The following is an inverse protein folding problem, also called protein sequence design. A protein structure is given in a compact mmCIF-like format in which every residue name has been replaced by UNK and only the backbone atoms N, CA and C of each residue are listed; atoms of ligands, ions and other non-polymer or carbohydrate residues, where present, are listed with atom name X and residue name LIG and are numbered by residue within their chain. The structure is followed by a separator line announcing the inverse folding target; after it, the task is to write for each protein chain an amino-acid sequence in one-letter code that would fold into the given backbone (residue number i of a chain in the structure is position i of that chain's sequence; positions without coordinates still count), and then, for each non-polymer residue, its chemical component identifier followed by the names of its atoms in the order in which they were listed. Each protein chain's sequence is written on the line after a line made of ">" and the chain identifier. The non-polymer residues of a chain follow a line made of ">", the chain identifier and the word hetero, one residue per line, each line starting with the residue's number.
data_IF_440360195859
#
_entry.id   IF_440360195859
#
_cell.length_a   1.000
_cell.length_b   1.000
_cell.length_c   1.000
_cell.angle_alpha   90.00
_cell.angle_beta   90.00
_cell.angle_gamma   90.00
#
_symmetry.space_group_name_H-M   'P 1'
#
loop_
_entity.id
_entity.type
_entity.pdbx_description
1 polymer ?
#
# COMPACT_ATOMS: atom_id res chain seq x y z
N UNK A 1 25.39 -23.60 11.97
CA UNK A 1 24.44 -22.34 11.99
C UNK A 1 23.77 -22.74 11.03
N UNK A 2 22.39 -23.39 10.89
CA UNK A 2 21.61 -22.90 9.78
C UNK A 2 21.36 -21.50 9.50
N UNK A 3 21.67 -21.39 8.28
CA UNK A 3 21.64 -20.04 7.78
C UNK A 3 20.13 -20.19 7.30
N UNK A 4 18.64 -19.42 8.06
CA UNK A 4 17.78 -19.15 7.83
C UNK A 4 17.41 -18.85 6.38
N UNK A 5 17.11 -20.20 4.98
CA UNK A 5 17.06 -19.40 4.18
C UNK A 5 15.79 -18.96 3.82
N UNK A 6 15.66 -17.82 4.31
CA UNK A 6 14.76 -16.69 3.96
C UNK A 6 14.26 -16.63 2.82
N UNK A 7 13.19 -17.14 1.96
CA UNK A 7 12.80 -17.62 0.55
C UNK A 7 13.03 -15.94 0.34
N UNK A 8 13.18 -15.28 -0.44
CA UNK A 8 13.07 -14.08 -0.75
C UNK A 8 11.83 -13.95 -1.91
N UNK A 9 10.62 -13.26 -1.13
CA UNK A 9 9.32 -13.27 -1.63
C UNK A 9 9.34 -11.74 -2.32
N UNK A 10 8.56 -11.29 -3.34
CA UNK A 10 7.80 -10.07 -3.95
C UNK A 10 6.81 -9.68 -3.43
N UNK A 11 6.88 -8.45 -2.76
CA UNK A 11 6.06 -8.04 -1.85
C UNK A 11 5.12 -6.69 -2.41
N UNK A 12 3.87 -6.56 -2.26
CA UNK A 12 3.41 -5.34 -2.50
C UNK A 12 2.63 -4.80 -1.48
N UNK A 13 2.87 -3.23 -1.44
CA UNK A 13 2.42 -2.66 -0.35
C UNK A 13 1.87 -1.40 -1.63
N UNK A 14 0.13 -1.75 -0.17
CA UNK A 14 -1.03 -0.77 -1.26
C UNK A 14 -1.03 0.38 -0.01
N UNK A 15 -0.70 1.14 -0.54
CA UNK A 15 -1.22 2.65 0.33
C UNK A 15 -1.99 3.88 -0.60
N UNK A 16 -2.24 4.54 0.56
CA UNK A 16 -2.89 5.58 0.25
C UNK A 16 -2.11 7.05 0.74
N UNK A 17 -2.24 8.14 0.41
CA UNK A 17 -1.84 9.58 1.28
C UNK A 17 -2.82 9.92 2.35
N UNK A 18 -2.97 9.41 3.08
CA UNK A 18 -3.43 9.72 4.55
C UNK A 18 -2.80 10.38 5.46
N UNK A 19 -1.72 10.85 5.14
CA UNK A 19 -0.64 11.17 6.02
C UNK A 19 -0.25 10.76 6.78
N UNK A 20 -0.60 10.51 8.04
CA UNK A 20 -0.10 9.97 9.54
C UNK A 20 -0.12 8.28 9.19
N UNK A 21 -0.62 7.28 8.12
CA UNK A 21 -0.56 6.05 7.65
C UNK A 21 0.69 5.82 6.56
N UNK A 22 1.11 6.95 6.33
CA UNK A 22 2.28 6.61 5.20
C UNK A 22 3.36 6.53 5.78
N UNK A 23 3.94 7.14 6.76
CA UNK A 23 5.48 6.61 7.40
C UNK A 23 5.44 5.01 8.19
N UNK A 24 4.56 4.81 8.56
CA UNK A 24 4.54 3.26 8.98
C UNK A 24 4.44 2.44 7.90
N UNK A 25 3.83 2.57 6.74
CA UNK A 25 4.20 1.83 5.21
C UNK A 25 5.26 1.51 4.63
N UNK A 26 5.60 3.08 4.86
CA UNK A 26 7.56 2.54 3.95
C UNK A 26 8.11 2.26 5.02
N UNK A 27 7.98 2.44 6.60
CA UNK A 27 9.26 1.64 7.29
C UNK A 27 8.62 -0.38 7.35
N UNK A 28 7.76 -0.55 6.89
CA UNK A 28 7.74 -1.77 6.63
C UNK A 28 8.16 -2.31 5.56
N UNK A 29 8.11 -1.44 4.47
CA UNK A 29 8.94 -1.49 3.10
C UNK A 29 10.14 -1.39 3.07
N UNK A 30 10.89 -0.73 4.06
CA UNK A 30 12.08 -0.73 4.49
C UNK A 30 12.90 -2.38 5.17
N UNK A 31 11.87 -2.52 5.85
CA UNK A 31 12.23 -3.38 6.85
C UNK A 31 11.94 -4.84 5.82
N UNK A 32 11.22 -4.74 4.70
CA UNK A 32 11.41 -6.09 4.14
C UNK A 32 12.01 -6.24 3.37
N UNK A 33 12.77 -4.70 2.59
CA UNK A 33 14.05 -4.70 1.88
C UNK A 33 15.47 -4.81 2.30
N UNK A 34 15.37 -4.93 3.54
CA UNK A 34 16.81 -5.04 4.44
C UNK A 34 16.93 -6.69 4.96
N UNK A 35 15.59 -7.30 4.61
CA UNK A 35 15.52 -8.69 4.89
C UNK A 35 15.27 -9.55 3.64
N UNK A 36 15.57 -8.95 2.35
CA UNK A 36 16.12 -9.41 1.22
C UNK A 36 14.81 -9.78 0.13
N UNK A 37 13.50 -9.21 0.67
CA UNK A 37 12.70 -9.21 -0.06
C UNK A 37 12.53 -7.85 -1.53
N UNK A 38 12.09 -8.55 -2.22
CA UNK A 38 11.90 -7.33 -3.36
C UNK A 38 10.22 -6.48 -2.76
N UNK A 39 10.19 -5.52 -3.31
CA UNK A 39 9.27 -4.52 -2.18
C UNK A 39 8.79 -3.50 -3.44
N UNK A 40 7.72 -3.20 -3.52
CA UNK A 40 6.89 -2.28 -4.47
C UNK A 40 5.41 -1.95 -3.68
N UNK A 41 5.75 -0.25 -3.85
CA UNK A 41 4.33 0.33 -3.77
C UNK A 41 3.27 0.60 -4.14
N UNK A 42 2.19 0.64 -4.45
CA UNK A 42 0.96 0.69 -5.32
C UNK A 42 0.66 2.17 -4.23
N UNK A 43 0.62 2.91 -4.70
CA UNK A 43 0.14 4.18 -4.19
C UNK A 43 -0.49 5.96 -5.15
N UNK A 44 -1.29 6.12 -3.81
CA UNK A 44 -1.30 7.45 -4.63
C UNK A 44 0.08 8.19 -5.54
N UNK A 45 -0.08 8.76 -6.08
CA UNK A 45 0.82 9.60 -6.85
C UNK A 45 1.76 10.81 -6.21
N UNK A 46 1.16 11.44 -5.02
CA UNK A 46 1.71 12.17 -4.31
C UNK A 46 2.46 11.72 -3.58
N UNK A 47 2.07 10.19 -3.28
CA UNK A 47 3.41 9.45 -2.85
C UNK A 47 4.92 9.14 -3.31
N UNK A 48 5.02 9.49 -4.30
CA UNK A 48 6.05 9.25 -5.28
C UNK A 48 7.41 9.47 -4.54
N UNK A 49 7.37 10.62 -4.61
CA UNK A 49 8.80 11.23 -3.88
C UNK A 49 9.25 10.99 -2.70
N UNK A 50 8.35 10.37 -1.69
CA UNK A 50 8.65 9.57 -0.06
C UNK A 50 8.86 8.11 -0.62
N UNK A 51 8.30 7.79 -1.57
CA UNK A 51 8.31 6.07 -1.71
C UNK A 51 10.10 6.29 -2.08
N UNK A 52 9.95 7.02 -3.51
CA UNK A 52 11.37 6.69 -3.89
C UNK A 52 13.05 7.30 -2.74
N UNK A 53 12.47 8.26 -2.28
CA UNK A 53 13.17 8.81 -1.24
C UNK A 53 14.01 7.67 -0.29
N UNK A 54 13.06 6.69 -0.13
CA UNK A 54 13.14 5.29 0.96
C UNK A 54 13.49 4.36 0.33
N UNK A 55 13.90 4.54 -0.53
CA UNK A 55 14.79 3.22 -1.54
C UNK A 55 13.80 2.56 -2.05
N UNK A 56 12.47 2.44 -1.77
CA UNK A 56 11.40 1.90 -2.61
C UNK A 56 11.06 1.48 -3.82
N UNK A 57 10.68 0.70 -4.48
CA UNK A 57 9.79 0.69 -6.04
C UNK A 57 8.58 1.70 -6.07
N UNK A 58 8.45 2.77 -6.73
CA UNK A 58 7.20 3.22 -6.89
C UNK A 58 6.23 2.59 -7.92
N UNK A 59 5.07 2.25 -7.83
CA UNK A 59 4.04 2.09 -8.89
C UNK A 59 2.60 2.77 -8.28
N UNK A 60 2.20 3.80 -9.17
CA UNK A 60 1.00 4.86 -9.01
C UNK A 60 -0.43 4.31 -9.80
N UNK A 61 -0.95 4.79 -8.23
CA UNK A 61 -2.61 4.45 -9.04
C UNK A 61 -3.08 5.12 -10.39
N UNK A 62 -3.80 4.80 -11.19
CA UNK A 62 -4.02 5.43 -12.54
C UNK A 62 -5.28 5.24 -12.11
N UNK A 63 -6.66 4.59 -11.45
CA UNK A 63 -8.22 4.62 -11.59
C UNK A 63 -8.46 5.16 -10.50
N UNK A 64 -7.46 4.92 -9.23
CA UNK A 64 -8.02 5.62 -7.75
C UNK A 64 -7.77 6.84 -7.91
N UNK A 65 -8.87 7.38 -7.02
CA UNK A 65 -8.97 8.97 -6.63
C UNK A 65 -7.08 8.97 -5.80
N UNK A 66 -6.68 10.53 -6.38
CA UNK A 66 -5.36 10.54 -5.42
C UNK A 66 -5.97 11.74 -4.55
N UNK A 67 -5.96 11.20 -3.38
CA UNK A 67 -6.23 11.99 -1.83
C UNK A 67 -5.31 13.12 -1.63
N UNK A 68 -4.06 12.65 -1.88
CA UNK A 68 -3.25 13.49 -1.55
C UNK A 68 -3.34 14.69 -2.05
N UNK A 69 -3.67 14.83 -3.54
CA UNK A 69 -3.60 16.27 -4.36
C UNK A 69 -5.02 16.68 -4.50
N UNK A 70 -5.64 16.00 -3.38
CA UNK A 70 -7.06 16.61 -3.45
C UNK A 70 -7.06 17.12 -1.81
N UNK A 71 -5.76 17.21 -0.94
CA UNK A 71 -5.93 17.68 0.12
C UNK A 71 -6.20 19.39 0.48
N UNK A 72 -5.88 20.12 -0.19
CA UNK A 72 -5.95 21.29 -0.49
C UNK A 72 -7.42 21.82 -1.12
N UNK A 73 -7.85 21.42 -1.54
CA UNK A 73 -9.34 21.44 -1.88
C UNK A 73 -10.34 21.49 -0.65
N UNK A 74 -10.16 21.12 0.75
CA UNK A 74 -11.07 20.65 1.52
C UNK A 74 -11.63 19.27 1.99
N UNK A 75 -11.99 19.07 2.99
CA UNK A 75 -12.71 17.61 3.35
C UNK A 75 -13.88 17.36 2.30
N UNK A 76 -14.02 16.13 1.79
CA UNK A 76 -14.91 15.76 0.40
C UNK A 76 -14.84 13.83 1.07
N UNK A 77 -15.64 13.82 1.80
CA UNK A 77 -16.54 12.65 1.74
C UNK A 77 -16.69 11.40 1.18
N UNK A 78 -17.18 11.97 -0.28
CA UNK A 78 -17.55 11.12 -1.16
C UNK A 78 -16.15 10.97 -1.99
N UNK A 79 -15.09 11.91 -1.89
CA UNK A 79 -13.84 11.53 -2.51
C UNK A 79 -13.02 9.87 -1.88
N UNK A 80 -13.44 10.48 -0.75
CA UNK A 80 -12.35 9.72 0.11
C UNK A 80 -13.12 8.31 0.82
N UNK A 81 -14.50 8.26 0.14
CA UNK A 81 -15.26 6.52 0.33
C UNK A 81 -15.07 6.17 -1.55
N UNK A 82 -15.22 6.94 -2.58
CA UNK A 82 -14.30 6.41 -3.83
C UNK A 82 -13.15 5.94 -3.91
N UNK A 83 -11.91 6.59 -2.90
CA UNK A 83 -10.64 5.74 -2.93
C UNK A 83 -11.22 4.75 -1.81
N UNK A 84 -11.67 4.61 -0.59
CA UNK A 84 -11.92 3.33 -0.28
C UNK A 84 -12.92 2.15 -0.71
N UNK A 85 -13.76 2.75 -1.20
CA UNK A 85 -14.45 1.70 -1.28
C UNK A 85 -14.73 1.60 -3.23
N UNK A 86 -14.53 2.62 -3.89
CA UNK A 86 -14.64 2.55 -4.98
C UNK A 86 -13.35 0.97 -5.67
N UNK A 87 -14.19 0.86 -6.95
CA UNK A 87 -13.33 0.26 -8.02
C UNK A 87 -12.49 0.26 -8.84
N UNK A 88 -11.84 1.41 -7.92
CA UNK A 88 -10.17 2.27 -8.79
C UNK A 88 -9.10 1.42 -7.97
N UNK A 89 -8.99 1.42 -6.92
CA UNK A 89 -7.67 0.59 -6.23
C UNK A 89 -7.88 -0.51 -6.50
N UNK A 90 -9.08 -1.17 -6.82
CA UNK A 90 -9.24 -2.53 -7.32
C UNK A 90 -8.71 -2.82 -8.72
N UNK A 91 -9.19 -2.23 -9.23
CA UNK A 91 -8.52 -1.62 -10.92
C UNK A 91 -7.10 -1.94 -10.89
N UNK A 92 -6.48 -0.89 -10.21
CA UNK A 92 -4.94 -0.57 -10.01
C UNK A 92 -4.28 -1.70 -9.91
N UNK A 93 -4.64 -2.71 -8.82
CA UNK A 93 -4.11 -3.86 -8.04
C UNK A 93 -4.17 -4.69 -8.99
N UNK A 94 -5.34 -5.27 -9.59
CA UNK A 94 -5.50 -5.93 -10.66
C UNK A 94 -4.24 -6.01 -11.60
N UNK A 95 -4.22 -4.78 -12.18
CA UNK A 95 -3.48 -4.44 -13.39
C UNK A 95 -1.91 -4.52 -13.21
N UNK A 96 -1.63 -4.31 -11.76
CA UNK A 96 -0.29 -4.49 -10.93
C UNK A 96 0.29 -6.16 -11.16
N UNK A 97 -0.63 -6.34 -10.29
CA UNK A 97 -0.43 -7.95 -10.00
C UNK A 97 -0.24 -8.50 -11.51
N UNK A 98 -1.48 -8.52 -12.91
CA UNK A 98 -1.11 -9.06 -14.35
C UNK A 98 0.40 -8.73 -14.79
N UNK A 99 1.06 -7.15 -14.51
CA UNK A 99 2.21 -7.17 -14.64
C UNK A 99 3.42 -7.44 -14.08
N UNK A 100 2.83 -8.11 -12.62
CA UNK A 100 4.38 -8.50 -11.96
C UNK A 100 3.56 -8.85 -10.88
N UNK A 101 3.51 -10.71 -10.60
CA UNK A 101 2.96 -11.55 -9.50
C UNK A 101 3.68 -11.09 -8.01
N UNK A 102 2.99 -11.46 -7.03
CA UNK A 102 3.57 -10.93 -5.71
C UNK A 102 2.64 -12.72 -4.85
N UNK A 103 4.09 -12.30 -4.01
CA UNK A 103 3.80 -13.34 -3.37
C UNK A 103 2.99 -13.30 -1.64
N UNK A 104 3.15 -12.17 -1.75
CA UNK A 104 2.46 -11.61 -0.14
C UNK A 104 2.35 -10.07 -0.22
N UNK A 105 0.98 -9.34 0.01
CA UNK A 105 0.82 -8.11 -0.27
C UNK A 105 0.72 -7.54 1.47
N UNK A 106 1.06 -6.17 1.77
CA UNK A 106 0.78 -5.56 3.13
C UNK A 106 -0.35 -4.40 2.55
N UNK A 107 -1.82 -3.98 2.75
CA UNK A 107 -2.92 -3.36 2.50
C UNK A 107 -3.08 -2.23 3.61
N UNK A 108 -3.41 -1.18 3.68
CA UNK A 108 -4.22 -0.46 4.55
C UNK A 108 -5.35 -0.74 4.75
N UNK A 109 -5.57 -0.85 5.78
CA UNK A 109 -7.04 -1.73 6.54
C UNK A 109 -8.34 -0.80 5.77
N UNK A 110 -8.20 0.78 5.32
CA UNK A 110 -9.36 1.39 4.67
C UNK A 110 -9.13 1.74 3.48
N UNK A 111 -8.24 0.54 2.87
CA UNK A 111 -8.50 0.04 1.54
C UNK A 111 -9.38 -0.69 1.27
N UNK A 112 -10.77 -0.69 1.60
CA UNK A 112 -11.21 -2.29 1.65
C UNK A 112 -11.80 -2.72 0.00
N UNK A 113 -11.57 -1.79 -0.88
CA UNK A 113 -11.23 -2.51 -2.66
C UNK A 113 -10.04 -3.16 -2.99
N UNK A 114 -8.53 -2.81 -2.11
CA UNK A 114 -7.92 -3.81 -2.29
C UNK A 114 -7.63 -4.91 -1.66
N UNK A 115 -8.03 -4.49 -0.42
CA UNK A 115 -8.22 -5.84 0.14
C UNK A 115 -9.40 -6.48 -0.19
N UNK A 116 -10.71 -6.45 -1.01
CA UNK A 116 -11.22 -7.59 -1.58
C UNK A 116 -10.15 -7.89 -2.97
N UNK A 117 -9.84 -7.21 -3.60
CA UNK A 117 -8.97 -7.01 -4.95
C UNK A 117 -7.81 -8.53 -4.30
N UNK A 118 -6.90 -8.26 -3.09
CA UNK A 118 -6.60 -9.22 -2.31
C UNK A 118 -6.80 -10.58 -2.84
N UNK A 119 -8.18 -10.71 -1.94
CA UNK A 119 -8.99 -12.30 -1.78
C UNK A 119 -8.93 -12.49 -2.74
N UNK A 120 -9.68 -12.11 -3.76
CA UNK A 120 -9.88 -12.53 -5.78
C UNK A 120 -8.85 -12.95 -5.73
N UNK A 121 -8.19 -12.19 -5.81
CA UNK A 121 -6.27 -12.36 -6.45
C UNK A 121 -5.69 -14.03 -5.47
N UNK A 122 -6.31 -14.30 -4.83
CA UNK A 122 -5.93 -15.32 -3.47
C UNK A 122 -4.25 -15.23 -2.52
N UNK A 123 -3.78 -14.09 -2.94
CA UNK A 123 -2.55 -13.89 -2.50
C UNK A 123 -2.72 -13.29 -1.37
N UNK A 124 -2.11 -14.08 -0.03
CA UNK A 124 -1.34 -14.01 1.37
C UNK A 124 -1.01 -12.29 1.84
N UNK A 125 -2.37 -11.87 2.64
CA UNK A 125 -2.55 -10.43 2.66
C UNK A 125 -2.56 -10.05 3.95
N UNK A 126 -1.52 -9.44 4.50
CA UNK A 126 -1.65 -8.52 5.92
C UNK A 126 -2.39 -7.29 5.36
N UNK A 127 -3.44 -7.05 6.44
CA UNK A 127 -3.94 -5.57 6.84
C UNK A 127 -3.56 -4.99 7.88
N UNK A 128 -2.75 -3.85 7.73
CA UNK A 128 -2.10 -2.68 8.23
C UNK A 128 -3.27 -1.59 8.69
N UNK A 129 -3.53 -1.69 9.78
CA UNK A 129 -4.21 -0.68 10.70
C UNK A 129 -3.41 0.46 11.05
N UNK A 130 -3.98 1.76 10.69
CA UNK A 130 -3.11 2.93 11.12
C UNK A 130 -3.27 3.96 12.21
N UNK A 131 -4.37 3.19 12.61
CA UNK A 131 -4.12 3.73 14.69
C UNK A 131 -3.14 3.57 15.17
N UNK A 132 -3.25 4.85 15.35
CA UNK A 132 -1.67 5.18 16.67
C UNK A 132 -2.33 4.93 18.32
N UNK A 133 -2.15 4.02 18.50
CA UNK A 133 -2.38 3.87 20.08
C UNK A 133 -1.76 4.61 20.56
N UNK A 134 -2.32 6.18 20.85
CA UNK A 134 -1.90 7.12 21.76
C UNK A 134 -2.15 6.28 22.99
N UNK A 135 -1.37 6.10 23.74
CA UNK A 135 -1.30 5.74 25.09
C UNK A 135 -2.38 6.84 25.88
N UNK A 136 -3.57 6.42 25.96
CA UNK A 136 -4.18 6.81 27.54
C UNK A 136 -3.56 6.53 28.14
N UNK A 137 -2.86 6.79 28.94
CA UNK A 137 -2.30 7.16 29.94
C UNK A 137 -3.00 7.44 31.27
#
# INVERSE_FOLDING_TARGET
>A
MPQDYVNKGRFVIVAWDGGGNVPPALAIGRQLTRAGHGVRVLASPSMQARVEAGGLDFRGFRHAPDWGSHLGRGFDANYILELQCGAGVSQDLGAELAREPADAMVVDSMLFGALAGAERAGIPTAARTSMSWSRIA
#
